data_IF_877441196343
#
_entry.id   IF_877441196343
#
_cell.length_a   1.000
_cell.length_b   1.000
_cell.length_c   1.000
_cell.angle_alpha   90.00
_cell.angle_beta   90.00
_cell.angle_gamma   90.00
#
_symmetry.space_group_name_H-M   'P 1'
#
loop_
_entity.id
_entity.type
_entity.pdbx_description
1 polymer ?
#
# COMPACT_ATOMS: atom_id res chain seq x y z
N UNK A 1 40.70 17.43 65.23
CA UNK A 1 39.12 17.11 65.21
C UNK A 1 38.11 17.52 64.01
N UNK A 2 38.60 19.00 63.76
CA UNK A 2 38.42 19.63 62.50
C UNK A 2 38.85 18.62 61.29
N UNK A 3 39.70 18.03 61.26
CA UNK A 3 40.56 17.50 59.87
C UNK A 3 40.01 15.77 59.38
N UNK A 4 39.82 15.17 60.76
CA UNK A 4 39.39 14.12 61.14
C UNK A 4 37.64 13.79 60.73
N UNK A 5 37.00 14.61 60.92
CA UNK A 5 35.23 14.79 60.41
C UNK A 5 35.24 15.24 59.05
N UNK A 6 36.54 15.85 58.00
CA UNK A 6 36.50 15.99 56.47
C UNK A 6 37.15 14.64 55.97
N UNK A 7 37.66 13.88 56.60
CA UNK A 7 38.30 12.93 56.45
C UNK A 7 37.17 11.69 56.33
N UNK A 8 36.31 11.86 57.48
CA UNK A 8 35.44 10.78 57.22
C UNK A 8 33.92 11.03 56.40
N UNK A 9 33.97 12.09 56.68
CA UNK A 9 33.40 12.50 55.49
C UNK A 9 33.46 12.36 53.75
N UNK A 10 34.71 12.70 53.53
CA UNK A 10 35.50 12.09 51.84
C UNK A 10 35.42 10.26 51.88
N UNK A 11 35.76 9.67 53.07
CA UNK A 11 35.70 8.84 52.96
C UNK A 11 34.61 7.89 52.82
N UNK A 12 33.13 8.69 53.54
CA UNK A 12 31.68 7.85 53.53
C UNK A 12 31.40 8.27 51.68
N UNK A 13 32.06 9.54 51.18
CA UNK A 13 31.46 9.98 49.68
C UNK A 13 32.22 8.86 48.95
N UNK A 14 33.35 8.40 48.87
CA UNK A 14 33.98 7.06 48.33
C UNK A 14 33.71 5.83 48.72
N UNK A 15 33.04 5.77 49.40
CA UNK A 15 32.27 4.49 49.75
C UNK A 15 30.80 4.46 49.05
N UNK A 16 30.46 5.40 49.03
CA UNK A 16 29.27 5.53 48.97
C UNK A 16 29.40 5.19 46.75
N UNK A 17 29.70 6.29 46.31
CA UNK A 17 30.13 5.91 45.11
C UNK A 17 30.52 4.48 44.16
N UNK A 18 31.05 3.80 45.32
CA UNK A 18 31.43 2.52 44.79
C UNK A 18 30.26 1.35 44.88
N UNK A 19 29.12 1.99 45.42
CA UNK A 19 28.07 0.79 46.03
C UNK A 19 26.92 0.82 44.72
N UNK A 20 26.65 1.56 43.79
CA UNK A 20 26.08 1.46 42.85
C UNK A 20 25.93 0.82 41.33
N UNK A 21 25.88 -0.75 41.57
CA UNK A 21 25.87 -1.49 40.38
C UNK A 21 24.43 -1.14 40.42
N UNK A 22 24.10 -0.27 39.01
CA UNK A 22 22.97 -0.82 38.21
C UNK A 22 22.06 -2.06 37.82
N UNK A 23 21.24 -2.32 38.67
CA UNK A 23 20.44 -3.60 37.69
C UNK A 23 20.33 -3.77 36.36
N UNK A 24 21.25 -4.41 35.90
CA UNK A 24 21.54 -4.81 34.14
C UNK A 24 20.09 -5.29 34.20
N UNK A 25 18.51 -4.51 33.42
CA UNK A 25 17.50 -4.45 32.93
C UNK A 25 17.89 -6.05 32.58
N UNK A 26 17.18 -6.67 32.12
CA UNK A 26 17.18 -8.09 31.39
C UNK A 26 16.42 -7.72 29.94
N UNK A 27 17.30 -7.61 29.07
CA UNK A 27 16.71 -7.14 27.76
C UNK A 27 15.57 -8.45 27.44
N UNK A 28 14.48 -8.22 26.97
CA UNK A 28 13.39 -9.01 26.78
C UNK A 28 12.41 -8.92 25.93
N UNK A 29 13.25 -7.67 24.86
CA UNK A 29 12.40 -7.99 23.41
C UNK A 29 13.38 -7.04 21.97
N UNK A 30 12.93 -6.36 21.22
CA UNK A 30 13.83 -5.81 20.09
C UNK A 30 14.37 -4.62 20.43
N UNK A 31 12.79 -4.01 20.59
CA UNK A 31 13.36 -2.51 20.92
C UNK A 31 13.61 -2.11 22.68
N UNK A 32 14.01 -2.96 23.23
CA UNK A 32 14.90 -3.28 24.43
C UNK A 32 16.41 -3.28 24.09
N UNK A 33 16.46 -4.03 22.92
CA UNK A 33 17.66 -4.60 22.44
C UNK A 33 18.34 -3.29 21.46
N UNK A 34 17.74 -2.62 20.53
CA UNK A 34 18.12 -1.75 20.02
C UNK A 34 18.53 -0.25 20.80
N UNK A 35 17.27 -0.05 21.65
CA UNK A 35 17.40 0.95 22.38
C UNK A 35 18.89 1.34 23.36
N UNK A 36 19.35 -0.02 23.85
CA UNK A 36 20.82 -0.54 24.55
C UNK A 36 21.83 -0.44 23.40
N UNK A 37 21.53 -0.23 21.84
CA UNK A 37 22.82 -0.06 21.53
C UNK A 37 23.76 -1.28 20.77
N UNK A 38 22.63 -2.47 20.92
CA UNK A 38 23.42 -3.47 20.60
C UNK A 38 23.31 -3.57 19.09
N UNK A 39 24.36 -4.56 18.26
CA UNK A 39 23.98 -4.56 16.45
C UNK A 39 22.82 -4.78 16.18
N UNK A 40 22.19 -4.42 15.34
CA UNK A 40 20.71 -5.01 14.32
C UNK A 40 21.62 -5.04 12.99
N UNK A 41 20.86 -5.94 12.42
CA UNK A 41 20.83 -6.80 11.23
C UNK A 41 20.37 -6.16 10.55
N UNK A 42 20.84 -6.36 9.16
CA UNK A 42 20.49 -5.33 7.74
C UNK A 42 19.31 -6.43 7.29
N UNK A 43 18.14 -7.22 8.22
CA UNK A 43 16.91 -8.31 7.75
C UNK A 43 15.50 -7.25 8.12
N UNK A 44 15.09 -8.20 7.36
CA UNK A 44 13.24 -7.98 7.62
C UNK A 44 12.53 -9.13 7.78
N UNK A 45 12.29 -9.65 8.69
CA UNK A 45 12.44 -8.14 9.96
C UNK A 45 13.69 -7.99 10.76
N UNK A 46 13.82 -7.09 11.18
CA UNK A 46 14.95 -6.53 11.90
C UNK A 46 15.24 -7.09 13.17
N UNK A 47 16.25 -7.91 13.24
CA UNK A 47 16.72 -8.87 14.15
C UNK A 47 18.07 -7.84 14.87
N UNK A 48 17.77 -8.12 16.55
CA UNK A 48 18.95 -7.49 17.38
C UNK A 48 19.69 -8.49 18.12
N UNK A 49 20.93 -8.26 18.15
CA UNK A 49 21.48 -9.13 19.23
C UNK A 49 22.72 -8.93 20.22
N UNK A 50 21.91 -9.33 21.57
CA UNK A 50 22.74 -9.34 22.84
C UNK A 50 23.26 -10.29 23.38
N UNK A 51 24.46 -10.73 24.16
CA UNK A 51 24.49 -11.85 25.21
C UNK A 51 24.07 -13.16 24.47
N UNK A 52 24.39 -13.00 22.85
CA UNK A 52 24.24 -14.88 22.69
C UNK A 52 23.04 -14.80 22.55
N UNK A 53 21.92 -13.77 22.27
CA UNK A 53 20.75 -14.18 22.54
C UNK A 53 20.28 -13.48 20.94
N UNK A 54 19.35 -14.00 20.29
CA UNK A 54 18.69 -12.20 19.50
C UNK A 54 17.16 -12.35 19.41
N UNK A 55 16.95 -10.90 19.39
CA UNK A 55 15.95 -10.59 19.47
C UNK A 55 15.28 -10.29 18.10
N UNK A 56 14.01 -10.43 17.51
CA UNK A 56 13.66 -10.42 16.57
C UNK A 56 12.01 -9.25 16.76
N UNK A 57 12.09 -8.70 15.60
CA UNK A 57 11.28 -7.23 15.64
C UNK A 57 9.75 -7.71 15.33
N UNK A 58 8.77 -7.55 16.35
CA UNK A 58 7.28 -8.00 16.35
C UNK A 58 6.80 -7.19 15.01
N UNK A 59 6.95 -7.33 13.97
CA UNK A 59 6.10 -6.67 12.54
C UNK A 59 4.72 -6.70 12.98
N UNK A 60 3.61 -5.83 13.52
CA UNK A 60 2.73 -5.74 12.93
C UNK A 60 2.13 -6.16 11.39
N UNK A 61 1.79 -7.01 11.34
CA UNK A 61 1.28 -7.18 9.97
C UNK A 61 -0.18 -6.45 10.37
N UNK A 62 -0.28 -5.09 9.47
CA UNK A 62 -1.62 -4.45 9.82
C UNK A 62 -2.65 -5.50 8.92
N UNK A 63 -3.56 -6.01 10.07
CA UNK A 63 -4.74 -6.97 9.82
C UNK A 63 -5.60 -5.48 9.45
N UNK A 64 -5.56 -5.48 8.21
CA UNK A 64 -6.87 -5.23 6.94
C UNK A 64 -6.45 -4.92 5.81
N UNK A 65 -6.75 -5.66 4.69
CA UNK A 65 -6.86 -5.28 3.37
C UNK A 65 -5.98 -4.60 2.23
N UNK A 66 -5.08 -6.21 1.56
CA UNK A 66 -4.86 -5.93 0.44
C UNK A 66 -6.03 -6.83 0.04
N UNK A 67 -6.88 -5.71 -0.46
CA UNK A 67 -7.95 -5.90 -1.83
C UNK A 67 -8.29 -7.33 -2.04
N UNK A 68 -9.38 -7.75 -2.24
CA UNK A 68 -9.13 -9.48 -3.14
C UNK A 68 -8.86 -9.15 -4.36
N UNK A 69 -8.32 -8.59 -5.40
CA UNK A 69 -7.74 -8.44 -6.72
C UNK A 69 -6.79 -7.77 -6.67
N UNK A 70 -5.57 -8.57 -6.57
CA UNK A 70 -4.56 -8.31 -7.42
C UNK A 70 -5.31 -8.33 -8.99
N UNK A 71 -5.13 -7.57 -9.99
CA UNK A 71 -5.83 -7.35 -11.40
C UNK A 71 -5.04 -8.49 -12.06
N UNK A 72 -4.97 -9.64 -11.74
CA UNK A 72 -4.43 -10.63 -13.12
C UNK A 72 -4.73 -12.10 -11.86
N UNK A 73 -5.75 -12.92 -12.68
CA UNK A 73 -5.89 -13.70 -12.06
C UNK A 73 -5.01 -15.04 -12.55
N UNK A 74 -4.01 -14.98 -12.74
CA UNK A 74 -2.96 -16.02 -12.63
C UNK A 74 -3.16 -16.70 -11.24
N UNK A 75 -2.86 -18.61 -11.42
CA UNK A 75 -2.75 -19.35 -9.88
C UNK A 75 -1.15 -18.78 -9.39
N UNK A 76 -1.21 -18.62 -8.63
CA UNK A 76 0.35 -18.02 -7.74
C UNK A 76 0.44 -16.56 -7.88
N UNK A 77 -0.46 -15.35 -7.76
CA UNK A 77 -0.36 -14.49 -7.35
C UNK A 77 -0.73 -14.29 -5.74
N UNK A 78 0.37 -13.50 -5.32
CA UNK A 78 0.28 -13.10 -3.73
C UNK A 78 0.64 -11.71 -3.10
N UNK A 79 0.01 -11.16 -2.18
CA UNK A 79 0.50 -10.22 -1.78
C UNK A 79 1.47 -10.74 -0.74
N UNK A 80 2.58 -9.85 -0.69
CA UNK A 80 3.28 -9.69 0.26
C UNK A 80 2.97 -8.98 1.28
N UNK A 81 3.63 -8.84 2.65
CA UNK A 81 3.63 -8.04 3.96
C UNK A 81 3.62 -6.55 3.33
N UNK A 82 3.95 -6.23 2.22
CA UNK A 82 4.34 -5.05 2.53
C UNK A 82 3.78 -4.15 1.52
N UNK A 83 2.19 -4.87 0.85
CA UNK A 83 1.52 -4.56 0.11
C UNK A 83 1.92 -4.20 -1.33
N UNK A 84 2.75 -4.76 -2.09
CA UNK A 84 2.77 -5.11 -3.08
C UNK A 84 2.99 -6.41 -3.70
N UNK A 85 2.07 -6.59 -4.74
CA UNK A 85 2.01 -7.91 -5.77
C UNK A 85 3.18 -8.33 -6.03
N UNK A 86 4.01 -9.47 -5.90
CA UNK A 86 4.95 -10.58 -6.11
C UNK A 86 4.60 -11.32 -7.31
N UNK A 87 5.74 -11.62 -8.01
CA UNK A 87 6.27 -12.56 -9.30
C UNK A 87 4.48 -11.94 -10.52
N UNK A 88 4.78 -10.30 -10.77
CA UNK A 88 4.48 -9.90 -11.80
C UNK A 88 5.65 -9.88 -12.59
N UNK A 89 5.83 -10.02 -14.01
CA UNK A 89 7.09 -9.77 -14.96
C UNK A 89 6.34 -8.04 -15.10
N UNK A 90 7.23 -7.24 -14.83
CA UNK A 90 6.76 -5.44 -14.90
C UNK A 90 6.14 -5.58 -16.88
N UNK A 91 6.66 -6.38 -17.62
CA UNK A 91 6.14 -6.41 -18.94
C UNK A 91 4.77 -7.22 -19.18
N UNK A 92 4.30 -7.61 -18.41
CA UNK A 92 2.82 -8.61 -18.27
C UNK A 92 1.83 -8.38 -17.22
N UNK A 93 1.53 -7.17 -17.10
CA UNK A 93 0.27 -6.50 -16.96
C UNK A 93 -0.38 -6.11 -18.53
N UNK A 94 -1.03 -6.69 -18.98
CA UNK A 94 -1.87 -5.71 -20.16
C UNK A 94 -2.79 -6.29 -19.75
N UNK A 95 -3.32 -5.50 -19.09
CA UNK A 95 -4.76 -5.54 -18.17
C UNK A 95 -5.24 -4.22 -17.92
N UNK A 96 -6.47 -3.72 -18.13
CA UNK A 96 -7.07 -2.05 -17.84
C UNK A 96 -6.58 -1.90 -16.52
N UNK A 97 -6.18 -0.36 -16.45
CA UNK A 97 -6.03 -0.62 -15.17
C UNK A 97 -7.82 -0.38 -14.01
N UNK A 98 -8.25 0.16 -14.67
CA UNK A 98 -9.60 -0.34 -13.64
C UNK A 98 -10.44 -1.39 -14.45
N UNK A 99 -11.10 -1.88 -13.27
CA UNK A 99 -12.47 -3.25 -13.22
C UNK A 99 -13.02 -3.02 -14.00
N UNK A 100 -14.07 -3.78 -14.84
CA UNK A 100 -15.71 -3.60 -15.85
C UNK A 100 -16.43 -2.81 -14.40
N UNK A 101 -16.52 -3.09 -13.21
CA UNK A 101 -17.37 -2.46 -12.61
C UNK A 101 -16.78 -0.49 -12.57
N UNK A 102 -15.56 -0.65 -11.81
CA UNK A 102 -15.14 0.51 -11.73
C UNK A 102 -15.15 1.44 -12.99
N UNK A 103 -15.03 0.90 -14.13
CA UNK A 103 -15.07 1.30 -15.23
C UNK A 103 -16.52 1.73 -15.55
N UNK A 104 -17.64 1.35 -15.11
CA UNK A 104 -18.64 1.49 -15.54
C UNK A 104 -19.59 2.25 -14.42
N UNK A 105 -18.95 2.37 -13.00
CA UNK A 105 -19.27 3.52 -12.28
C UNK A 105 -18.57 5.02 -12.83
N UNK A 106 -17.29 4.68 -13.10
CA UNK A 106 -17.35 6.23 -13.95
C UNK A 106 -17.83 6.28 -15.04
N UNK A 107 -18.49 5.45 -16.12
CA UNK A 107 -19.48 6.11 -16.85
C UNK A 107 -20.69 6.67 -15.74
N UNK A 108 -21.16 5.97 -15.12
CA UNK A 108 -22.29 6.38 -14.30
C UNK A 108 -22.43 7.92 -13.80
N UNK A 109 -20.82 7.88 -13.50
CA UNK A 109 -20.57 9.23 -13.07
C UNK A 109 -20.65 10.08 -14.01
N UNK A 110 -20.48 10.13 -15.09
CA UNK A 110 -20.40 10.87 -16.09
C UNK A 110 -21.85 11.67 -16.62
N UNK A 111 -22.33 11.80 -17.99
CA UNK A 111 -23.77 12.55 -18.47
C UNK A 111 -24.53 11.22 -18.76
N UNK A 112 -24.41 10.31 -18.12
CA UNK A 112 -25.20 9.13 -18.05
C UNK A 112 -25.92 8.41 -17.28
N UNK A 113 -27.07 8.01 -17.33
CA UNK A 113 -27.88 7.10 -16.35
C UNK A 113 -27.66 5.56 -16.73
N UNK A 114 -27.98 5.26 -15.43
CA UNK A 114 -27.93 3.53 -15.64
C UNK A 114 -29.26 2.95 -16.92
N UNK A 115 -30.29 3.22 -16.87
CA UNK A 115 -31.00 3.02 -17.93
C UNK A 115 -30.67 3.47 -19.02
N UNK A 116 -29.73 4.44 -19.70
CA UNK A 116 -29.14 4.19 -20.79
C UNK A 116 -27.85 3.70 -20.94
N UNK A 117 -27.47 2.70 -20.13
CA UNK A 117 -26.15 1.96 -20.76
C UNK A 117 -27.24 0.26 -21.08
N UNK A 118 -26.66 0.07 -22.35
CA UNK A 118 -27.37 -1.19 -22.78
C UNK A 118 -26.79 -2.20 -22.01
N UNK A 119 -25.35 -2.08 -21.73
CA UNK A 119 -25.07 -3.21 -21.04
C UNK A 119 -23.63 -3.56 -21.92
N UNK A 120 -23.77 -3.63 -22.96
CA UNK A 120 -22.53 -4.13 -23.98
C UNK A 120 -21.34 -2.59 -23.91
N UNK A 121 -20.73 -3.64 -23.70
CA UNK A 121 -19.19 -2.93 -23.84
C UNK A 121 -17.74 -3.45 -24.24
N UNK A 122 -16.51 -2.66 -24.38
CA UNK A 122 -15.59 -3.13 -24.85
C UNK A 122 -14.02 -2.59 -24.55
N UNK A 123 -13.50 -2.48 -24.15
CA UNK A 123 -12.21 -2.37 -23.95
C UNK A 123 -11.18 -2.40 -24.92
N UNK A 124 -10.74 -1.15 -25.41
CA UNK A 124 -9.25 -0.92 -26.49
C UNK A 124 -8.20 -0.58 -25.54
N UNK A 125 -7.38 -1.84 -25.65
CA UNK A 125 -5.89 -1.96 -24.87
C UNK A 125 -4.97 -0.88 -25.87
N UNK A 126 -5.05 -0.50 -27.06
CA UNK A 126 -4.29 0.73 -28.05
C UNK A 126 -4.68 1.70 -27.83
N UNK A 127 -5.99 2.48 -26.91
CA UNK A 127 -6.09 3.57 -26.04
C UNK A 127 -6.24 3.62 -25.28
N UNK A 128 -6.31 2.33 -24.76
CA UNK A 128 -6.35 2.47 -23.03
C UNK A 128 -7.90 2.84 -22.14
N UNK A 129 -8.80 2.49 -23.33
CA UNK A 129 -9.93 2.52 -23.08
C UNK A 129 -11.19 2.30 -22.87
N UNK A 130 -12.13 2.22 -22.03
CA UNK A 130 -13.26 1.29 -22.02
C UNK A 130 -14.62 2.03 -22.82
N UNK A 131 -15.06 1.58 -24.02
CA UNK A 131 -16.65 1.78 -24.56
C UNK A 131 -17.79 0.94 -23.97
N UNK A 132 -18.60 1.58 -23.60
CA UNK A 132 -19.84 1.80 -22.90
C UNK A 132 -21.13 1.90 -24.35
N UNK A 133 -21.48 1.25 -25.07
CA UNK A 133 -22.98 1.39 -25.53
C UNK A 133 -24.26 2.30 -24.81
N UNK A 134 -24.57 3.11 -25.60
CA UNK A 134 -25.45 3.84 -24.65
C UNK A 134 -26.56 3.55 -25.46
N UNK A 135 -27.95 4.05 -25.41
CA UNK A 135 -29.07 4.18 -25.93
C UNK A 135 -29.71 5.32 -25.65
N UNK A 136 -29.00 6.37 -26.24
CA UNK A 136 -29.73 8.16 -26.40
C UNK A 136 -30.14 7.87 -27.76
N UNK A 137 -31.44 8.29 -28.28
CA UNK A 137 -31.41 8.54 -29.23
C UNK A 137 -31.25 9.38 -30.46
N UNK A 138 -30.20 9.33 -31.46
CA UNK A 138 -30.04 10.40 -32.52
C UNK A 138 -30.03 9.54 -33.61
N UNK A 139 -30.89 10.19 -34.67
CA UNK A 139 -30.96 9.55 -35.68
C UNK A 139 -30.05 9.46 -36.53
N UNK A 140 -28.98 8.05 -37.19
CA UNK A 140 -27.92 7.99 -37.80
C UNK A 140 -26.82 8.30 -36.66
N UNK A 141 -26.46 7.78 -35.64
CA UNK A 141 -25.56 8.05 -34.65
C UNK A 141 -25.75 6.37 -33.64
N UNK A 142 -24.88 6.12 -33.43
CA UNK A 142 -24.68 4.45 -32.40
C UNK A 142 -23.89 5.46 -31.31
N UNK A 143 -23.80 6.23 -30.21
CA UNK A 143 -23.33 6.28 -28.84
C UNK A 143 -22.59 5.79 -28.33
N UNK A 144 -21.55 5.87 -27.63
CA UNK A 144 -20.90 5.07 -26.66
C UNK A 144 -20.03 6.23 -25.06
N UNK A 145 -20.30 5.52 -24.32
CA UNK A 145 -19.39 6.44 -23.49
C UNK A 145 -18.25 5.76 -23.25
N UNK A 146 -17.61 6.97 -23.29
CA UNK A 146 -15.78 6.58 -23.66
C UNK A 146 -14.99 6.78 -22.18
N UNK A 147 -14.38 5.96 -21.39
CA UNK A 147 -13.71 5.93 -20.17
C UNK A 147 -12.33 5.83 -20.65
N UNK A 148 -11.14 7.30 -20.35
CA UNK A 148 -10.06 7.01 -20.37
C UNK A 148 -9.29 6.48 -19.12
N UNK A 149 -8.37 5.55 -19.09
CA UNK A 149 -7.75 4.92 -18.25
C UNK A 149 -6.74 6.35 -17.94
N UNK A 150 -5.74 6.40 -18.88
CA UNK A 150 -4.81 7.58 -18.50
C UNK A 150 -5.45 8.65 -17.38
N UNK A 151 -6.78 9.34 -17.30
CA UNK A 151 -7.50 10.58 -16.47
C UNK A 151 -8.04 10.14 -16.16
N UNK A 152 -8.71 8.93 -16.05
CA UNK A 152 -10.10 8.36 -15.06
C UNK A 152 -11.03 9.06 -15.54
N UNK A 153 -11.01 10.11 -17.02
CA UNK A 153 -12.60 10.94 -17.07
C UNK A 153 -12.91 10.23 -18.09
N UNK A 154 -14.23 10.41 -18.70
CA UNK A 154 -15.23 9.62 -18.96
C UNK A 154 -15.60 10.95 -19.99
N UNK A 155 -16.33 10.83 -21.40
CA UNK A 155 -16.77 11.67 -22.39
C UNK A 155 -17.98 10.87 -23.43
N UNK A 156 -19.20 11.67 -23.74
CA UNK A 156 -19.82 10.67 -24.58
C UNK A 156 -18.77 10.79 -26.10
N UNK A 157 -19.32 9.73 -27.03
CA UNK A 157 -18.78 9.60 -28.07
C UNK A 157 -19.59 9.29 -29.27
N UNK A 158 -19.94 10.04 -30.06
CA UNK A 158 -21.06 9.95 -31.10
C UNK A 158 -20.53 9.45 -32.18
N UNK A 159 -20.50 7.87 -32.58
CA UNK A 159 -20.17 7.57 -33.76
C UNK A 159 -21.60 6.99 -34.82
N UNK A 160 -21.29 8.36 -35.62
CA UNK A 160 -22.47 8.90 -36.36
C UNK A 160 -22.25 8.19 -38.13
N UNK A 161 -23.16 7.45 -39.34
CA UNK A 161 -22.51 6.99 -40.40
C UNK A 161 -23.94 8.06 -41.25
N UNK A 162 -23.17 8.46 -41.96
CA UNK A 162 -24.09 9.24 -42.86
C UNK A 162 -24.17 10.56 -42.79
N UNK A 163 -24.46 11.25 -44.46
CA UNK A 163 -24.63 13.01 -44.66
C UNK A 163 -25.84 13.35 -43.03
N UNK A 164 -25.39 14.11 -42.12
CA UNK A 164 -26.31 14.75 -41.27
C UNK A 164 -26.95 15.65 -42.31
N UNK A 165 -28.19 15.91 -43.04
CA UNK A 165 -29.13 16.48 -43.53
C UNK A 165 -29.05 18.11 -42.53
N UNK A 166 -28.66 18.69 -42.82
CA UNK A 166 -28.83 20.33 -42.06
C UNK A 166 -29.88 20.50 -41.59
#
# INVERSE_FOLDING_TARGET
MKYIAILLMLVSLLVIGCAIEEPMQPISNFEECAAAGNPVMESYPRQCSAGGRTFVEEVKLAEETCYDDCPCGLEGAWCDARQKCLNLDEEQCPGSVYTYEQARTIALTGDVTEEQLTGDFVYNENTQTWWFDVDIPKEGCNPAMVIYEKTGSAELNWRCAGLIPE
#
